data_IF_198158571099
#
_entry.id   IF_198158571099
#
_cell.length_a   1.000
_cell.length_b   1.000
_cell.length_c   1.000
_cell.angle_alpha   90.00
_cell.angle_beta   90.00
_cell.angle_gamma   90.00
#
_symmetry.space_group_name_H-M   'P 1'
#
loop_
_entity.id
_entity.type
_entity.pdbx_description
1 polymer ?
#
# COMPACT_ATOMS: atom_id res chain seq x y z
N UNK A 1 5.14 12.63 15.93
CA UNK A 1 5.01 11.45 14.81
C UNK A 1 3.82 11.81 13.83
N UNK A 2 3.85 12.29 12.73
CA UNK A 2 2.71 12.58 11.82
C UNK A 2 2.59 11.36 11.39
N UNK A 3 1.58 10.36 11.52
CA UNK A 3 1.32 9.05 10.90
C UNK A 3 0.38 9.41 9.41
N UNK A 4 0.35 9.54 8.25
CA UNK A 4 -0.89 9.00 7.91
C UNK A 4 -1.56 7.64 7.49
N UNK A 5 -2.77 7.35 6.82
CA UNK A 5 -3.21 6.40 6.41
C UNK A 5 -3.83 6.33 4.94
N UNK A 6 -3.05 5.71 4.23
CA UNK A 6 -3.25 5.81 2.68
C UNK A 6 -3.98 4.41 2.33
N UNK A 7 -5.13 4.03 1.91
CA UNK A 7 -6.05 3.50 0.77
C UNK A 7 -5.20 3.58 -0.54
N UNK A 8 -5.30 2.32 -0.71
CA UNK A 8 -4.60 1.71 -2.58
C UNK A 8 -5.71 0.64 -2.43
N UNK A 9 -6.07 1.22 -3.74
CA UNK A 9 -6.91 -0.01 -4.25
C UNK A 9 -6.11 -0.93 -5.27
N UNK A 10 -5.67 -2.47 -4.55
CA UNK A 10 -5.30 -3.07 -5.57
C UNK A 10 -5.66 -3.56 -7.01
N UNK A 11 -5.63 -3.81 -7.88
CA UNK A 11 -6.58 -5.41 -8.66
C UNK A 11 -7.24 -6.57 -8.02
N UNK A 12 -8.18 -6.95 -8.07
CA UNK A 12 -8.69 -7.98 -7.99
C UNK A 12 -8.30 -9.48 -8.47
N UNK A 13 -7.96 -9.32 -9.50
CA UNK A 13 -7.11 -10.71 -10.41
C UNK A 13 -5.70 -10.84 -9.67
N UNK A 14 -4.93 -9.69 -8.89
CA UNK A 14 -3.87 -10.29 -8.17
C UNK A 14 -3.25 -11.51 -7.54
N UNK A 15 -2.59 -11.83 -7.88
CA UNK A 15 -2.46 -12.98 -7.02
C UNK A 15 -1.58 -13.19 -5.51
N UNK A 16 -2.73 -13.95 -4.59
CA UNK A 16 -2.02 -13.85 -3.31
C UNK A 16 -0.84 -13.48 -3.36
N UNK A 17 0.35 -14.36 -3.94
CA UNK A 17 1.59 -14.51 -3.49
C UNK A 17 2.01 -12.72 -4.08
N UNK A 18 1.57 -12.39 -4.96
CA UNK A 18 2.16 -11.06 -5.41
C UNK A 18 1.67 -10.00 -4.72
N UNK A 19 0.55 -10.18 -4.14
CA UNK A 19 -0.38 -9.08 -2.73
C UNK A 19 0.88 -9.61 -1.41
N UNK A 20 1.47 -10.24 -1.17
CA UNK A 20 2.28 -11.12 -0.01
C UNK A 20 3.46 -9.98 -0.28
N UNK A 21 3.95 -10.60 -1.19
CA UNK A 21 5.63 -9.63 -1.16
C UNK A 21 5.38 -8.10 -1.67
N UNK A 22 4.10 -8.07 -2.53
CA UNK A 22 4.33 -6.19 -1.97
C UNK A 22 3.75 -5.71 -1.21
N UNK A 23 2.70 -5.89 0.24
CA UNK A 23 3.01 -5.84 1.37
C UNK A 23 3.96 -5.77 2.09
N UNK A 24 5.11 -6.69 1.76
CA UNK A 24 6.28 -7.04 2.65
C UNK A 24 7.73 -6.21 1.93
N UNK A 25 7.58 -5.49 0.83
CA UNK A 25 7.82 -4.43 0.01
C UNK A 25 7.85 -3.21 0.86
N UNK A 26 6.34 -2.50 1.10
CA UNK A 26 5.60 -1.40 1.21
C UNK A 26 6.27 -1.68 2.65
N UNK A 27 6.20 -2.19 3.53
CA UNK A 27 6.36 -2.58 5.06
C UNK A 27 7.76 -2.37 5.31
N UNK A 28 8.99 -3.42 4.39
CA UNK A 28 10.11 -2.59 4.47
C UNK A 28 10.88 -1.54 4.45
N UNK A 29 10.00 -0.28 3.76
CA UNK A 29 10.31 1.08 3.63
C UNK A 29 10.54 1.95 4.90
N UNK A 30 11.69 2.29 4.55
CA UNK A 30 11.33 3.32 5.74
C UNK A 30 10.69 4.83 5.91
N UNK A 31 10.01 4.86 6.79
CA UNK A 31 8.96 5.75 6.99
C UNK A 31 7.83 5.19 6.66
N UNK A 32 7.33 3.97 6.59
CA UNK A 32 6.27 2.76 6.55
C UNK A 32 6.34 2.35 8.44
N UNK A 33 4.98 2.33 8.89
CA UNK A 33 4.84 1.92 9.92
C UNK A 33 3.89 0.46 9.31
N UNK A 34 3.68 0.34 8.62
CA UNK A 34 2.44 -0.85 8.73
C UNK A 34 2.13 -0.80 7.65
N UNK A 35 1.62 -2.20 6.58
CA UNK A 35 0.90 -2.04 5.32
C UNK A 35 0.31 -3.43 5.73
N UNK A 36 -0.88 -3.03 4.88
CA UNK A 36 -1.87 -4.91 5.32
C UNK A 36 -3.23 -4.20 4.57
N UNK A 37 -3.61 -5.82 4.03
CA UNK A 37 -5.04 -5.35 3.11
C UNK A 37 -5.86 -5.82 3.69
N UNK A 38 -7.24 -4.99 3.34
CA UNK A 38 -8.41 -5.01 4.71
C UNK A 38 -9.16 -6.12 4.49
N UNK A 39 -9.22 -7.07 5.09
CA UNK A 39 -9.62 -8.47 4.86
C UNK A 39 -11.06 -8.67 5.34
N UNK A 40 -12.01 -7.25 5.33
CA UNK A 40 -13.08 -7.24 6.34
C UNK A 40 -14.49 -6.74 4.68
N UNK A 41 -13.47 -5.80 3.96
CA UNK A 41 -14.52 -4.97 3.06
C UNK A 41 -14.78 -5.34 1.96
N UNK A 42 -12.79 -5.22 1.96
CA UNK A 42 -12.85 -4.83 0.31
C UNK A 42 -11.01 -5.59 0.24
N UNK A 43 -10.83 -6.97 0.01
CA UNK A 43 -9.63 -7.86 -0.24
C UNK A 43 -9.12 -7.21 -0.98
N UNK A 44 -9.31 -6.00 -1.71
CA UNK A 44 -8.49 -5.67 -2.77
C UNK A 44 -7.36 -3.93 -2.43
N UNK A 45 -8.18 -3.18 -1.47
CA UNK A 45 -7.63 -2.71 -0.56
C UNK A 45 -6.72 -2.67 0.42
N UNK A 46 -5.34 -2.40 -0.05
CA UNK A 46 -4.57 -2.02 0.89
C UNK A 46 -3.95 -0.63 2.09
N UNK A 47 -3.76 -0.83 2.56
CA UNK A 47 -4.23 0.10 3.68
C UNK A 47 -2.98 0.55 4.10
N UNK A 48 -2.03 1.52 3.68
CA UNK A 48 -1.00 1.61 4.31
C UNK A 48 -0.94 3.02 5.08
N UNK A 49 0.16 2.22 6.32
CA UNK A 49 0.47 3.50 7.49
C UNK A 49 1.52 4.34 7.09
N UNK A 50 2.10 5.53 6.64
CA UNK A 50 3.54 6.14 6.76
C UNK A 50 3.59 7.18 7.32
N UNK A 51 4.72 7.56 7.61
CA UNK A 51 4.78 8.86 8.22
C UNK A 51 5.25 9.93 7.05
N UNK A 52 4.29 11.00 7.18
CA UNK A 52 4.34 11.73 5.29
C UNK A 52 5.62 12.51 5.51
N UNK A 53 6.36 12.52 6.90
CA UNK A 53 7.41 13.46 6.68
C UNK A 53 8.66 12.74 6.59
N UNK A 54 8.30 11.53 6.12
CA UNK A 54 9.68 10.77 6.55
C UNK A 54 9.60 10.03 4.78
N UNK A 55 8.08 9.84 4.13
CA UNK A 55 8.05 9.09 2.90
C UNK A 55 6.69 9.50 2.47
N UNK A 56 7.12 9.91 0.87
CA UNK A 56 5.51 10.52 -0.31
C UNK A 56 5.25 9.42 -0.40
N UNK A 57 3.27 9.32 -0.08
CA UNK A 57 2.63 8.72 -0.63
C UNK A 57 2.27 7.84 -2.07
N UNK A 58 3.05 8.85 -2.83
CA UNK A 58 3.28 8.55 -4.48
C UNK A 58 4.62 8.14 -4.69
N UNK A 59 5.46 8.32 -3.75
CA UNK A 59 6.73 7.02 -3.49
C UNK A 59 6.28 5.71 -3.56
N UNK A 60 4.90 5.48 -2.56
CA UNK A 60 4.69 4.58 -2.40
C UNK A 60 3.88 3.87 -3.42
N UNK A 61 3.22 4.49 -3.66
CA UNK A 61 2.06 4.45 -4.97
C UNK A 61 2.89 3.87 -6.24
N UNK A 62 4.06 4.68 -6.44
CA UNK A 62 4.97 4.32 -7.84
C UNK A 62 5.56 2.41 -7.55
N UNK A 63 5.90 2.47 -6.39
CA UNK A 63 6.04 0.91 -5.93
C UNK A 63 4.99 -0.14 -5.94
N UNK A 64 4.02 0.23 -5.54
CA UNK A 64 2.68 -1.03 -5.66
C UNK A 64 3.00 -0.80 -7.39
N UNK A 65 2.64 0.32 -7.96
CA UNK A 65 2.53 0.23 -9.17
C UNK A 65 3.36 -0.86 -10.36
N UNK A 66 4.38 -0.80 -9.73
CA UNK A 66 6.14 -1.54 -10.26
C UNK A 66 5.28 -3.38 -10.31
N UNK A 67 4.56 -3.31 -9.13
CA UNK A 67 3.50 -4.88 -9.47
C UNK A 67 2.62 -4.79 -10.19
N UNK A 68 1.71 -3.93 -9.55
CA UNK A 68 0.26 -3.72 -9.56
C UNK A 68 0.02 -2.37 -10.55
N UNK A 69 0.38 -2.39 -12.13
CA UNK A 69 0.63 -1.14 -12.73
C UNK A 69 -1.01 -0.51 -12.90
N UNK A 70 -1.98 -1.17 -11.93
CA UNK A 70 -3.64 -0.14 -12.33
C UNK A 70 -4.02 -0.04 -10.75
N UNK A 71 -2.84 0.28 -9.85
CA UNK A 71 -2.87 0.45 -8.46
C UNK A 71 -3.49 1.98 -8.59
N UNK A 72 -4.59 2.56 -7.92
CA UNK A 72 -5.00 3.53 -7.32
C UNK A 72 -4.88 3.69 -5.59
N UNK A 73 -4.72 5.38 -5.43
CA UNK A 73 -5.15 5.56 -4.19
C UNK A 73 -6.44 6.00 -4.27
N UNK A 74 -6.90 5.83 -3.65
CA UNK A 74 -8.50 6.09 -2.81
C UNK A 74 -8.39 7.18 -1.91
N UNK A 75 -7.81 6.84 -1.10
CA UNK A 75 -7.97 7.84 0.36
C UNK A 75 -6.31 8.33 0.73
N UNK A 76 -6.30 10.01 1.29
CA UNK A 76 -5.11 10.67 1.87
C UNK A 76 -6.13 11.28 2.93
#
# INVERSE_FOLDING_TARGET
>A
MNKADMLIYIHPELEPQARSELTRMVEGRVGVDCAEFDRHSHSHALIVKYDPDAVRGMQILDMVRKTDPVATIVGL
#
